data_IF_769353767974
#
_entry.id   IF_769353767974
#
_cell.length_a   1.000
_cell.length_b   1.000
_cell.length_c   1.000
_cell.angle_alpha   90.00
_cell.angle_beta   90.00
_cell.angle_gamma   90.00
#
_symmetry.space_group_name_H-M   'P 1'
#
loop_
_entity.id
_entity.type
_entity.pdbx_description
1 polymer ?
#
# COMPACT_ATOMS: atom_id res chain seq x y z
N UNK A 1 0.94 5.25 -25.59
CA UNK A 1 0.03 5.13 -25.24
C UNK A 1 -0.64 6.12 -23.82
N UNK A 2 -1.23 7.37 -23.59
CA UNK A 2 -1.28 7.16 -22.46
C UNK A 2 -2.48 7.00 -21.65
N UNK A 3 -2.22 6.25 -20.68
CA UNK A 3 -3.46 4.86 -20.35
C UNK A 3 -3.45 4.62 -18.75
N UNK A 4 -4.13 4.24 -18.20
CA UNK A 4 -4.25 4.43 -16.66
C UNK A 4 -5.06 3.02 -16.53
N UNK A 5 -4.55 2.00 -15.53
CA UNK A 5 -5.57 0.80 -14.96
C UNK A 5 -6.08 0.96 -13.64
N UNK A 6 -6.97 1.03 -13.13
CA UNK A 6 -7.96 0.40 -12.09
C UNK A 6 -8.40 -0.79 -11.92
N UNK A 7 -7.69 -1.45 -10.36
CA UNK A 7 -8.47 -2.71 -10.15
C UNK A 7 -8.43 -3.74 -11.24
N UNK A 8 -7.22 -3.58 -12.02
CA UNK A 8 -6.31 -4.51 -12.87
C UNK A 8 -7.13 -4.34 -14.37
N UNK A 9 -8.33 -3.84 -14.45
CA UNK A 9 -8.64 -3.34 -15.60
C UNK A 9 -8.04 -2.22 -16.46
N UNK A 10 -7.34 -2.15 -17.42
CA UNK A 10 -6.75 -1.38 -18.03
C UNK A 10 -8.00 -0.56 -19.02
N UNK A 11 -7.62 1.00 -19.08
CA UNK A 11 -8.67 2.06 -19.83
C UNK A 11 -8.36 1.79 -21.19
N UNK A 12 -6.87 1.04 -21.66
CA UNK A 12 -6.66 1.15 -23.13
C UNK A 12 -7.36 -0.29 -23.78
N UNK A 13 -7.50 -1.24 -22.80
CA UNK A 13 -8.32 -2.65 -23.23
C UNK A 13 -9.48 -2.23 -23.74
N UNK A 14 -10.01 -1.00 -23.04
CA UNK A 14 -11.73 -0.80 -24.14
C UNK A 14 -11.57 0.18 -24.83
N UNK A 15 -10.39 0.22 -25.72
CA UNK A 15 -9.84 1.21 -26.60
C UNK A 15 -10.13 2.62 -26.20
N UNK A 16 -10.12 3.05 -25.00
CA UNK A 16 -10.14 4.38 -24.58
C UNK A 16 -8.59 4.70 -23.96
N UNK A 17 -8.36 6.03 -23.84
CA UNK A 17 -7.22 6.80 -23.95
C UNK A 17 -7.73 8.21 -22.94
N UNK A 18 -6.70 8.46 -22.33
CA UNK A 18 -6.50 10.04 -21.49
C UNK A 18 -6.37 11.04 -22.02
N UNK A 19 -7.07 12.07 -22.49
CA UNK A 19 -7.47 12.90 -23.17
C UNK A 19 -6.41 14.14 -22.61
N UNK A 20 -6.35 14.27 -21.49
CA UNK A 20 -5.91 15.51 -20.53
C UNK A 20 -5.00 14.29 -19.56
N UNK A 21 -3.89 15.19 -19.23
CA UNK A 21 -3.14 14.76 -18.55
C UNK A 21 -3.46 14.71 -16.76
N UNK A 22 -3.35 14.27 -16.13
CA UNK A 22 -3.66 14.51 -14.84
C UNK A 22 -2.77 15.23 -14.13
N UNK A 23 -3.27 16.40 -13.26
CA UNK A 23 -2.27 17.06 -12.54
C UNK A 23 -2.05 16.26 -11.52
N UNK A 24 -0.36 16.30 -11.03
CA UNK A 24 0.14 15.52 -10.12
C UNK A 24 -0.06 16.60 -9.34
N UNK A 25 -0.95 16.83 -8.32
CA UNK A 25 -1.21 17.15 -6.92
C UNK A 25 -0.46 16.45 -5.46
N UNK A 26 0.25 17.33 -4.95
CA UNK A 26 0.87 16.78 -3.39
C UNK A 26 0.36 17.07 -2.73
N UNK A 27 0.47 15.43 -1.76
CA UNK A 27 -1.01 15.50 -1.00
C UNK A 27 -0.38 17.30 0.48
N UNK A 28 -1.33 17.30 1.20
CA UNK A 28 -0.66 18.49 1.99
C UNK A 28 -0.42 17.54 3.13
N UNK A 29 0.30 18.52 3.96
CA UNK A 29 0.05 17.67 5.53
C UNK A 29 -1.06 18.09 6.05
N UNK A 30 -1.13 16.99 6.84
CA UNK A 30 -2.88 16.90 8.22
C UNK A 30 -2.16 17.76 8.99
N UNK A 31 -2.70 19.25 9.42
CA UNK A 31 -2.45 20.52 10.34
C UNK A 31 -4.00 20.53 10.99
N UNK A 32 -4.01 20.65 11.89
CA UNK A 32 -4.37 21.51 12.99
C UNK A 32 -4.51 22.79 13.32
N UNK A 33 -4.98 23.70 12.81
CA UNK A 33 -4.50 25.45 13.17
C UNK A 33 -5.38 25.80 14.55
N UNK A 34 -5.00 25.75 15.47
CA UNK A 34 -5.53 26.52 16.76
C UNK A 34 -5.12 27.95 17.47
N UNK A 35 -6.67 28.31 17.04
CA UNK A 35 -6.26 29.99 17.39
C UNK A 35 -6.03 29.95 19.13
N UNK A 36 -5.40 30.67 19.68
CA UNK A 36 -4.95 30.37 21.78
C UNK A 36 -5.13 32.41 22.00
N UNK A 37 -6.30 32.65 22.60
CA UNK A 37 -6.55 33.46 22.82
C UNK A 37 -5.62 34.49 23.49
N UNK A 38 -5.27 35.54 22.77
CA UNK A 38 -4.07 36.45 23.30
C UNK A 38 -2.82 36.52 22.68
N UNK A 39 -2.65 34.96 21.97
CA UNK A 39 -1.45 35.17 21.10
C UNK A 39 -1.96 35.42 19.35
N UNK A 40 -0.71 36.42 19.29
CA UNK A 40 -0.54 36.87 17.73
C UNK A 40 -0.14 35.49 16.55
N UNK A 41 -1.16 35.46 15.73
CA UNK A 41 -0.88 34.23 14.54
C UNK A 41 -1.62 32.68 15.46
N UNK A 42 -1.87 31.63 14.69
CA UNK A 42 -2.18 30.52 14.94
C UNK A 42 -1.25 29.02 15.49
N UNK A 43 -1.19 28.02 16.72
CA UNK A 43 -0.30 26.82 16.12
C UNK A 43 -1.27 26.21 15.57
N UNK A 44 0.28 26.18 14.85
CA UNK A 44 0.19 24.48 14.36
C UNK A 44 0.41 23.18 14.96
N UNK A 45 -0.75 22.44 15.10
CA UNK A 45 -0.58 21.03 15.13
C UNK A 45 -0.38 19.91 14.11
N UNK A 46 0.43 19.58 14.11
CA UNK A 46 1.09 18.04 13.00
C UNK A 46 0.62 17.21 13.36
N UNK A 47 -0.44 16.61 12.64
CA UNK A 47 -1.15 15.52 12.93
C UNK A 47 -0.14 13.85 12.45
N UNK A 48 1.54 14.73 11.99
CA UNK A 48 2.10 13.01 11.54
C UNK A 48 1.59 12.55 10.02
N UNK A 49 0.20 13.19 9.74
CA UNK A 49 -0.42 12.12 7.99
C UNK A 49 -0.03 13.45 7.15
N UNK A 50 -0.59 12.63 5.95
CA UNK A 50 -1.10 13.39 4.88
C UNK A 50 -2.51 13.22 4.50
N UNK A 51 -3.34 14.33 4.18
CA UNK A 51 -4.54 13.94 3.31
C UNK A 51 -4.75 13.49 1.78
N UNK A 52 -5.42 12.83 1.81
CA UNK A 52 -5.95 12.33 0.44
C UNK A 52 -6.02 13.22 -0.43
N UNK A 53 -5.52 12.62 -1.76
CA UNK A 53 -5.69 13.53 -2.84
C UNK A 53 -6.97 13.79 -3.94
N UNK A 54 -7.32 14.50 -4.02
CA UNK A 54 -8.64 14.38 -5.14
C UNK A 54 -7.82 14.74 -6.66
N UNK A 55 -8.06 13.71 -7.52
CA UNK A 55 -8.04 14.06 -8.54
C UNK A 55 -8.84 13.65 -9.70
N UNK A 56 -8.62 13.75 -11.08
CA UNK A 56 -9.82 14.01 -12.14
C UNK A 56 -8.69 13.37 -13.50
N UNK A 57 -9.81 12.60 -14.06
CA UNK A 57 -9.23 11.99 -15.38
C UNK A 57 -9.93 12.43 -16.47
N UNK A 58 -9.97 13.04 -17.58
CA UNK A 58 -10.35 12.83 -18.85
C UNK A 58 -10.29 11.64 -19.56
N UNK A 59 -11.40 10.70 -19.91
CA UNK A 59 -10.87 9.85 -20.76
C UNK A 59 -11.54 10.10 -22.14
N UNK A 60 -11.52 9.55 -23.16
CA UNK A 60 -12.04 9.41 -24.42
C UNK A 60 -11.87 7.71 -24.95
N UNK A 61 -12.85 8.02 -25.90
CA UNK A 61 -13.01 6.49 -26.69
C UNK A 61 -13.24 7.15 -28.27
N UNK A 62 -12.79 6.04 -29.01
CA UNK A 62 -12.70 6.57 -30.83
C UNK A 62 -13.63 5.62 -31.11
N UNK A 63 -15.09 5.80 -31.52
CA UNK A 63 -15.83 4.04 -31.81
C UNK A 63 -14.87 3.62 -33.39
N UNK A 64 -14.50 4.25 -34.06
CA UNK A 64 -13.99 3.33 -35.42
C UNK A 64 -12.83 3.04 -35.36
N UNK A 65 -12.23 3.07 -34.03
CA UNK A 65 -10.46 2.40 -33.83
C UNK A 65 -10.92 1.11 -32.95
N UNK A 66 -12.32 1.11 -32.57
CA UNK A 66 -12.66 -0.13 -31.74
C UNK A 66 -13.95 -1.14 -32.42
N UNK A 67 -13.62 -2.29 -32.41
CA UNK A 67 -14.63 -3.04 -33.25
C UNK A 67 -16.38 -2.97 -32.33
N UNK A 68 -16.52 -1.99 -31.43
CA UNK A 68 -17.27 -1.56 -30.41
C UNK A 68 -18.14 -0.64 -30.79
N UNK A 69 -19.13 -1.14 -30.69
CA UNK A 69 -20.26 0.35 -30.96
C UNK A 69 -20.56 1.25 -29.41
N UNK A 70 -20.90 2.93 -29.86
CA UNK A 70 -20.92 3.43 -28.88
C UNK A 70 -21.57 3.35 -27.53
N UNK A 71 -22.86 2.42 -27.39
CA UNK A 71 -23.62 2.04 -26.57
C UNK A 71 -22.49 0.77 -26.00
N UNK A 72 -22.24 -0.17 -26.14
CA UNK A 72 -21.24 -1.52 -25.98
C UNK A 72 -20.32 -0.53 -25.23
N UNK A 73 -19.70 0.48 -25.54
CA UNK A 73 -18.54 0.99 -24.65
C UNK A 73 -18.77 1.91 -23.50
N UNK A 74 -19.77 2.79 -23.83
CA UNK A 74 -20.68 3.49 -22.64
C UNK A 74 -21.31 2.03 -21.12
N UNK A 75 -21.58 1.52 -21.83
CA UNK A 75 -21.73 -0.27 -20.81
C UNK A 75 -21.06 -0.33 -20.27
N UNK A 76 -19.73 -1.08 -20.69
CA UNK A 76 -18.61 -1.39 -20.94
C UNK A 76 -17.85 -0.89 -19.78
N UNK A 77 -17.97 0.65 -19.90
CA UNK A 77 -17.27 1.52 -19.16
C UNK A 77 -18.20 1.55 -17.63
N UNK A 78 -19.73 1.44 -17.42
CA UNK A 78 -20.49 1.65 -16.67
C UNK A 78 -20.21 0.14 -15.73
N UNK A 79 -19.80 -1.37 -16.48
CA UNK A 79 -20.07 -1.97 -15.86
C UNK A 79 -18.65 -2.40 -14.90
N UNK A 80 -17.60 -1.85 -15.76
CA UNK A 80 -16.11 -1.97 -15.08
C UNK A 80 -16.22 -1.05 -13.75
N UNK A 81 -16.70 0.47 -13.62
CA UNK A 81 -16.74 1.61 -12.66
C UNK A 81 -17.73 1.38 -11.48
N UNK A 82 -19.09 0.89 -12.07
CA UNK A 82 -20.19 0.92 -11.45
C UNK A 82 -20.12 0.01 -9.64
N UNK A 83 -19.61 -0.96 -9.80
CA UNK A 83 -19.20 -2.08 -8.27
C UNK A 83 -18.09 -1.58 -7.92
N UNK A 84 -17.16 -0.83 -8.59
CA UNK A 84 -16.18 -0.20 -7.78
C UNK A 84 -15.99 1.24 -6.96
N UNK A 85 -17.31 1.78 -6.46
CA UNK A 85 -17.30 3.15 -6.52
C UNK A 85 -17.61 2.38 -4.19
N UNK A 86 -16.99 3.53 -3.54
CA UNK A 86 -16.40 3.10 -2.10
C UNK A 86 -15.67 2.27 -1.83
N UNK A 87 -14.79 1.45 -2.12
CA UNK A 87 -13.63 1.24 -1.87
C UNK A 87 -12.64 1.86 -2.79
N UNK A 88 -11.12 1.13 -2.05
CA UNK A 88 -9.81 1.61 -2.60
C UNK A 88 -9.36 0.58 -3.37
N UNK A 89 -8.77 0.31 -4.53
CA UNK A 89 -8.44 -0.56 -5.52
C UNK A 89 -7.03 0.50 -5.90
N UNK A 90 -6.37 -0.58 -6.76
CA UNK A 90 -4.77 -0.30 -7.30
C UNK A 90 -5.30 0.34 -8.50
N UNK A 91 -4.89 1.57 -8.35
CA UNK A 91 -4.55 2.58 -9.48
C UNK A 91 -3.13 2.70 -10.13
N UNK A 92 -2.75 2.55 -11.00
CA UNK A 92 -1.54 2.48 -11.81
C UNK A 92 -1.97 3.63 -13.00
N UNK A 93 -0.63 4.58 -14.02
CA UNK A 93 -0.88 5.63 -14.88
C UNK A 93 0.63 5.59 -16.05
N UNK A 94 0.46 5.78 -16.96
CA UNK A 94 1.65 5.65 -17.87
C UNK A 94 2.33 6.84 -17.11
N UNK A 95 2.22 7.74 -16.50
CA UNK A 95 3.16 8.84 -16.12
C UNK A 95 4.10 8.57 -14.69
N UNK A 96 3.99 7.54 -14.35
CA UNK A 96 4.18 6.93 -13.06
C UNK A 96 4.62 5.42 -12.77
N UNK A 97 5.70 5.14 -14.16
CA UNK A 97 6.11 3.72 -14.47
C UNK A 97 6.63 3.15 -13.43
N UNK A 98 6.24 2.00 -12.87
CA UNK A 98 7.14 1.12 -11.34
C UNK A 98 6.42 1.69 -10.65
N UNK A 99 5.29 2.17 -10.17
CA UNK A 99 4.74 2.79 -9.13
C UNK A 99 2.89 2.78 -9.49
N UNK A 100 2.24 2.15 -7.92
CA UNK A 100 1.05 1.98 -8.17
C UNK A 100 0.93 3.34 -7.02
N UNK A 101 -0.93 3.45 -6.85
CA UNK A 101 -1.37 4.27 -5.86
C UNK A 101 -2.82 3.25 -5.40
N UNK A 102 -3.50 3.47 -4.23
CA UNK A 102 -4.56 3.16 -3.71
C UNK A 102 -5.38 4.34 -4.24
N UNK A 103 -6.75 4.14 -5.15
CA UNK A 103 -7.52 5.12 -5.38
C UNK A 103 -9.03 4.65 -4.78
N UNK A 104 -9.63 5.51 -4.66
CA UNK A 104 -11.36 4.85 -4.80
C UNK A 104 -12.01 6.27 -5.65
N UNK A 105 -13.17 5.45 -6.86
CA UNK A 105 -13.97 6.31 -7.30
C UNK A 105 -14.68 7.32 -6.73
N UNK A 106 -14.69 8.01 -6.74
CA UNK A 106 -15.43 9.34 -6.15
C UNK A 106 -16.96 9.82 -6.38
N UNK A 107 -16.74 9.65 -7.83
CA UNK A 107 -17.66 9.85 -8.85
C UNK A 107 -17.15 9.69 -10.67
N UNK A 108 -18.05 9.29 -10.89
CA UNK A 108 -18.07 9.28 -12.95
C UNK A 108 -18.79 10.62 -13.20
N UNK A 109 -18.86 11.10 -14.37
CA UNK A 109 -19.85 11.69 -15.48
C UNK A 109 -20.31 11.13 -16.20
N UNK A 110 -20.97 10.84 -16.35
CA UNK A 110 -21.91 10.66 -17.67
C UNK A 110 -21.20 10.57 -18.85
N UNK A 111 -20.84 9.35 -19.39
CA UNK A 111 -20.46 9.00 -20.69
C UNK A 111 -21.12 9.83 -21.68
N UNK A 112 -20.64 10.65 -22.33
CA UNK A 112 -21.01 11.57 -23.02
C UNK A 112 -20.48 11.40 -24.43
N UNK A 113 -21.67 11.20 -25.41
CA UNK A 113 -21.31 11.38 -26.55
C UNK A 113 -21.65 12.93 -27.91
N UNK A 114 -20.18 13.04 -27.95
CA UNK A 114 -19.62 14.33 -28.36
C UNK A 114 -19.62 14.65 -29.64
N UNK A 115 -19.46 13.50 -30.42
CA UNK A 115 -19.44 13.20 -32.00
C UNK A 115 -20.40 11.77 -32.10
N UNK A 116 -20.53 11.57 -33.28
CA UNK A 116 -21.18 10.27 -34.16
C UNK A 116 -19.87 9.25 -33.62
N UNK A 117 -18.84 9.71 -33.41
CA UNK A 117 -17.44 8.42 -33.07
C UNK A 117 -16.31 8.58 -31.69
N UNK A 118 -17.11 9.84 -30.63
CA UNK A 118 -16.32 10.24 -30.03
C UNK A 118 -17.16 10.65 -28.85
N UNK A 119 -16.75 9.70 -27.65
CA UNK A 119 -17.22 9.46 -26.51
C UNK A 119 -16.20 10.46 -25.59
N UNK A 120 -16.76 10.98 -24.63
CA UNK A 120 -16.00 11.17 -23.42
C UNK A 120 -16.53 11.01 -22.23
N UNK A 121 -15.97 10.84 -21.16
CA UNK A 121 -16.13 10.90 -19.26
C UNK A 121 -15.00 11.23 -18.35
N UNK A 122 -15.46 12.30 -17.68
CA UNK A 122 -14.76 12.52 -16.16
C UNK A 122 -15.16 11.63 -15.21
N UNK A 123 -14.10 11.07 -14.69
CA UNK A 123 -13.33 10.29 -13.60
C UNK A 123 -13.08 10.61 -12.73
N UNK A 124 -13.78 10.96 -11.53
CA UNK A 124 -13.04 11.64 -10.24
C UNK A 124 -13.07 10.69 -8.96
N UNK A 125 -11.02 10.42 -8.80
CA UNK A 125 -10.73 10.16 -7.92
C UNK A 125 -10.43 10.37 -6.35
N UNK A 126 -10.38 9.81 -5.61
CA UNK A 126 -9.20 10.26 -3.93
C UNK A 126 -8.45 9.26 -3.75
N UNK A 127 -7.57 9.51 -3.96
CA UNK A 127 -6.06 8.37 -3.57
C UNK A 127 -5.39 8.84 -2.72
N UNK A 128 -5.36 7.40 -2.25
CA UNK A 128 -3.96 7.65 -0.89
C UNK A 128 -3.14 8.59 -0.95
N UNK A 129 -2.40 9.37 0.18
CA UNK A 129 -1.17 10.29 0.03
C UNK A 129 0.24 10.17 -1.50
N UNK A 130 0.54 8.39 -0.79
CA UNK A 130 1.60 7.91 -1.27
C UNK A 130 1.69 7.27 -2.92
N UNK A 131 2.45 7.03 -3.48
CA UNK A 131 2.96 6.16 -4.57
C UNK A 131 3.83 5.33 -4.10
N UNK A 132 2.97 3.55 -4.44
CA UNK A 132 4.06 2.65 -4.09
C UNK A 132 5.05 2.15 -5.02
N UNK A 133 6.09 2.11 -4.98
CA UNK A 133 7.16 1.24 -5.94
C UNK A 133 6.52 -0.21 -5.87
N UNK A 134 6.48 -0.71 -7.39
CA UNK A 134 6.03 -1.60 -7.70
C UNK A 134 7.48 -3.03 -6.71
N UNK A 135 8.43 -2.29 -7.07
CA UNK A 135 9.69 -3.18 -6.04
C UNK A 135 9.56 -3.83 -4.83
N UNK A 136 9.49 -2.32 -3.86
CA UNK A 136 8.67 -2.60 -2.83
C UNK A 136 7.21 -3.33 -2.45
N UNK A 137 6.54 -3.38 -3.17
CA UNK A 137 5.44 -4.25 -3.25
C UNK A 137 5.77 -6.32 -2.77
N UNK A 138 7.15 -6.17 -3.65
CA UNK A 138 7.42 -7.57 -3.47
C UNK A 138 8.05 -7.93 -2.52
N UNK A 139 7.78 -9.04 -1.62
CA UNK A 139 8.07 -9.97 -0.76
C UNK A 139 9.97 -10.02 -0.82
N UNK A 140 10.43 -9.92 0.05
CA UNK A 140 11.99 -10.22 0.37
C UNK A 140 12.48 -11.17 1.37
N UNK A 141 12.49 -12.30 0.75
CA UNK A 141 12.27 -13.67 1.77
C UNK A 141 13.74 -14.61 2.06
N UNK A 142 14.13 -14.57 3.56
CA UNK A 142 15.04 -14.85 3.32
C UNK A 142 15.08 -16.28 4.61
N UNK A 143 15.91 -17.26 4.83
CA UNK A 143 15.59 -18.84 5.45
C UNK A 143 16.68 -18.97 6.48
N UNK A 144 17.59 -17.71 6.64
CA UNK A 144 18.35 -17.67 7.63
C UNK A 144 17.85 -16.44 9.16
N UNK A 145 16.73 -15.81 8.71
CA UNK A 145 16.47 -15.04 9.65
C UNK A 145 16.69 -13.93 9.66
N UNK A 146 17.38 -13.54 9.22
CA UNK A 146 18.23 -12.72 9.00
C UNK A 146 18.03 -11.24 7.31
N UNK A 147 18.05 -10.60 7.66
CA UNK A 147 17.49 -9.72 6.38
C UNK A 147 17.98 -8.05 6.58
N UNK A 148 18.78 -7.62 5.30
CA UNK A 148 19.09 -6.32 5.38
C UNK A 148 18.65 -5.57 4.28
N UNK A 149 17.41 -4.55 4.67
CA UNK A 149 16.87 -4.04 3.36
C UNK A 149 17.66 -2.60 3.38
N UNK A 150 17.37 -1.84 1.91
CA UNK A 150 17.88 -0.26 2.02
C UNK A 150 16.95 0.39 1.07
N UNK A 151 16.16 1.26 1.68
CA UNK A 151 15.10 1.86 1.63
C UNK A 151 15.48 3.00 0.09
N UNK A 152 15.26 2.28 -1.05
CA UNK A 152 15.56 3.79 -2.27
C UNK A 152 14.82 5.39 -2.22
N UNK A 153 13.84 5.13 -1.54
CA UNK A 153 13.01 6.01 -1.74
C UNK A 153 13.11 7.36 -0.62
N UNK A 154 12.75 8.52 -1.03
CA UNK A 154 12.81 9.63 -0.01
C UNK A 154 11.60 9.43 0.93
N UNK A 155 10.48 9.34 1.54
CA UNK A 155 10.11 8.74 2.44
C UNK A 155 10.01 7.48 3.27
N UNK A 156 9.90 7.21 4.33
CA UNK A 156 9.97 6.32 5.17
C UNK A 156 8.55 5.25 4.79
N UNK A 157 9.46 3.91 4.53
CA UNK A 157 8.68 2.98 4.69
C UNK A 157 7.59 1.93 5.67
N UNK A 158 6.44 1.62 5.25
CA UNK A 158 5.41 1.11 6.74
C UNK A 158 5.68 -0.57 6.30
N UNK A 159 6.90 -1.57 6.37
CA UNK A 159 6.96 -2.90 6.05
C UNK A 159 5.99 -3.81 6.73
N UNK A 160 5.74 -4.46 5.94
CA UNK A 160 4.96 -5.95 6.51
C UNK A 160 5.84 -7.34 6.43
N UNK A 161 5.72 -7.86 8.19
CA UNK A 161 6.84 -8.63 8.08
C UNK A 161 6.04 -9.83 8.73
N UNK A 162 6.55 -10.81 7.97
CA UNK A 162 5.90 -12.36 7.92
C UNK A 162 6.71 -12.79 8.85
N UNK A 163 6.80 -13.63 9.62
CA UNK A 163 7.71 -14.61 10.27
C UNK A 163 6.88 -15.90 10.19
N UNK A 164 7.96 -16.77 9.98
CA UNK A 164 7.08 -18.26 9.81
C UNK A 164 8.60 -18.92 10.59
N UNK A 165 8.22 -19.35 11.83
CA UNK A 165 9.01 -20.37 12.71
C UNK A 165 8.58 -21.84 12.03
N UNK A 166 9.96 -22.86 11.51
CA UNK A 166 10.17 -24.25 10.88
C UNK A 166 11.01 -24.99 12.05
N UNK A 167 11.43 -25.09 13.03
CA UNK A 167 11.77 -25.24 14.18
C UNK A 167 11.09 -26.68 14.65
N UNK A 168 11.41 -27.30 15.02
CA UNK A 168 11.00 -28.46 16.04
C UNK A 168 11.09 -28.48 17.38
N UNK A 169 11.24 -27.44 17.91
CA UNK A 169 11.19 -26.70 19.45
C UNK A 169 10.14 -27.44 19.90
N UNK A 170 10.12 -28.17 21.53
CA UNK A 170 8.86 -28.20 21.94
C UNK A 170 8.26 -27.35 22.99
N UNK A 171 9.57 -27.12 23.36
CA UNK A 171 9.31 -26.40 24.91
C UNK A 171 8.85 -24.55 24.81
N UNK A 172 8.68 -23.73 25.94
CA UNK A 172 8.02 -22.73 25.15
C UNK A 172 9.50 -21.41 25.37
N UNK A 173 9.61 -21.78 24.01
CA UNK A 173 10.91 -20.81 23.88
C UNK A 173 10.02 -19.27 23.47
N UNK A 174 10.69 -17.90 23.98
CA UNK A 174 9.94 -16.54 23.20
C UNK A 174 10.57 -16.82 22.13
N UNK A 175 10.03 -15.87 20.95
CA UNK A 175 10.40 -15.75 19.97
C UNK A 175 10.89 -14.01 20.41
N UNK A 176 12.25 -13.50 19.33
CA UNK A 176 12.19 -12.35 19.56
C UNK A 176 12.61 -11.25 17.81
N UNK A 177 12.25 -10.19 17.97
CA UNK A 177 12.33 -9.72 16.52
C UNK A 177 13.19 -8.63 16.66
N UNK A 178 14.11 -8.21 16.17
CA UNK A 178 15.55 -7.02 16.62
C UNK A 178 15.37 -6.43 15.17
N UNK A 179 15.25 -5.18 15.26
CA UNK A 179 15.57 -4.19 14.20
C UNK A 179 15.94 -3.18 14.85
N UNK A 180 17.56 -3.07 13.58
CA UNK A 180 18.98 -2.15 14.13
C UNK A 180 19.20 -2.12 15.42
N UNK A 181 19.18 -4.03 15.75
CA UNK A 181 19.58 -4.13 17.41
C UNK A 181 18.59 -3.55 18.00
N UNK A 182 17.43 -2.64 17.65
CA UNK A 182 16.72 -2.86 18.89
C UNK A 182 15.59 -3.76 19.10
N UNK A 183 15.43 -4.45 20.43
CA UNK A 183 14.71 -5.60 20.61
C UNK A 183 13.12 -4.99 20.58
N UNK A 184 12.56 -5.51 19.41
CA UNK A 184 11.02 -5.73 19.75
C UNK A 184 10.38 -7.22 20.49
N UNK A 185 10.67 -7.03 22.05
CA UNK A 185 10.23 -8.24 22.35
C UNK A 185 8.70 -8.55 22.01
N UNK A 186 8.39 -9.94 22.38
CA UNK A 186 7.10 -10.37 22.16
C UNK A 186 7.15 -11.37 23.20
N UNK A 187 5.92 -10.72 24.26
CA UNK A 187 5.69 -11.49 25.16
C UNK A 187 4.65 -12.55 25.10
N UNK A 188 4.98 -13.91 24.44
CA UNK A 188 3.34 -14.58 24.69
C UNK A 188 4.04 -15.71 23.31
N UNK A 189 4.70 -16.00 22.52
CA UNK A 189 4.38 -16.90 21.57
C UNK A 189 5.16 -17.79 22.52
N UNK A 190 4.86 -18.89 22.82
CA UNK A 190 4.93 -20.35 23.16
C UNK A 190 5.01 -20.96 21.56
N UNK A 191 6.64 -20.90 21.27
CA UNK A 191 6.83 -21.88 20.33
C UNK A 191 6.34 -23.64 20.75
N UNK A 192 5.44 -23.53 20.88
CA UNK A 192 4.76 -25.24 20.94
C UNK A 192 3.39 -25.92 20.87
N UNK A 193 3.36 -25.81 19.68
CA UNK A 193 2.30 -26.65 19.07
C UNK A 193 1.24 -25.33 18.46
N UNK A 194 1.63 -24.24 17.60
CA UNK A 194 0.79 -22.96 17.39
C UNK A 194 1.36 -22.74 15.76
N UNK A 195 0.19 -22.25 14.99
CA UNK A 195 0.48 -21.33 13.75
C UNK A 195 1.81 -20.62 13.79
N UNK A 196 2.84 -21.35 12.85
CA UNK A 196 4.32 -20.85 12.94
C UNK A 196 4.32 -19.48 11.89
N UNK A 197 2.91 -18.97 11.62
CA UNK A 197 3.01 -17.56 11.38
C UNK A 197 1.99 -16.77 11.42
N UNK A 198 3.38 -15.74 11.36
CA UNK A 198 2.79 -14.06 12.19
C UNK A 198 3.06 -12.63 10.90
N UNK A 199 2.58 -11.78 11.57
CA UNK A 199 2.80 -10.96 10.51
C UNK A 199 2.58 -9.05 11.27
N UNK A 200 3.79 -8.49 11.28
CA UNK A 200 3.95 -7.06 11.82
C UNK A 200 3.35 -6.04 10.38
N UNK A 201 2.24 -5.70 10.77
CA UNK A 201 2.07 -4.41 9.42
C UNK A 201 2.46 -3.32 10.08
N UNK A 202 3.53 -2.62 9.01
CA UNK A 202 3.48 -1.35 9.73
C UNK A 202 2.64 -0.40 9.45
N UNK A 203 1.75 -0.55 8.24
CA UNK A 203 1.30 0.49 7.88
C UNK A 203 -0.40 0.43 8.18
N UNK A 204 -0.76 -0.56 8.80
CA UNK A 204 -2.36 -1.10 10.01
C UNK A 204 -1.57 -0.83 11.47
N UNK A 205 -0.44 -1.06 11.77
CA UNK A 205 -0.40 -0.29 12.71
C UNK A 205 -0.61 -2.21 13.55
N UNK A 206 -0.35 -3.17 13.41
CA UNK A 206 -0.75 -3.99 13.90
C UNK A 206 0.06 -5.55 13.77
N UNK A 207 -0.20 -6.26 14.86
CA UNK A 207 0.90 -7.66 15.26
C UNK A 207 -0.25 -8.69 14.79
N UNK A 208 -0.56 -9.75 14.52
CA UNK A 208 -1.58 -10.30 14.13
C UNK A 208 -1.01 -11.83 13.95
N UNK A 209 -1.94 -13.13 13.93
CA UNK A 209 -1.99 -14.29 12.97
C UNK A 209 -3.11 -14.36 12.21
N UNK A 210 -2.87 -15.14 11.12
CA UNK A 210 -4.40 -15.51 10.14
C UNK A 210 -4.48 -17.18 10.61
N UNK A 211 -6.13 -16.76 10.88
CA UNK A 211 -6.44 -18.55 11.41
C UNK A 211 -7.86 -18.42 10.62
N UNK A 212 -7.95 -19.40 9.45
CA UNK A 212 -8.91 -19.42 8.33
C UNK A 212 -9.34 -18.25 7.72
N UNK A 213 -8.45 -17.40 7.32
CA UNK A 213 -7.95 -16.21 6.35
C UNK A 213 -8.29 -14.91 7.39
N UNK A 214 -8.85 -15.33 8.86
CA UNK A 214 -9.25 -13.98 9.60
C UNK A 214 -8.21 -13.61 10.32
N UNK A 215 -7.69 -12.28 10.83
CA UNK A 215 -6.67 -11.86 12.02
C UNK A 215 -7.28 -11.77 13.14
N UNK A 216 -6.39 -12.49 14.05
CA UNK A 216 -6.17 -12.86 15.00
C UNK A 216 -4.97 -11.68 16.03
N UNK A 217 -5.75 -10.52 16.55
CA UNK A 217 -4.74 -9.89 16.87
C UNK A 217 -3.83 -10.80 18.00
N UNK A 218 -2.29 -10.40 18.22
CA UNK A 218 -1.56 -10.77 19.28
C UNK A 218 -0.87 -9.60 20.07
N UNK A 219 -0.75 -8.61 19.74
CA UNK A 219 -0.05 -7.74 20.45
C UNK A 219 -0.01 -6.24 20.01
N UNK A 220 0.05 -5.55 20.73
CA UNK A 220 -0.02 -3.82 20.14
C UNK A 220 1.83 -3.74 19.99
N UNK A 221 2.53 -4.62 19.41
CA UNK A 221 3.84 -4.28 19.12
C UNK A 221 3.37 -3.67 17.54
N UNK A 222 4.38 -2.66 17.56
CA UNK A 222 4.70 -2.06 16.08
C UNK A 222 5.81 -2.05 15.50
N UNK A 223 6.13 -2.42 14.46
CA UNK A 223 7.11 -2.41 13.73
C UNK A 223 7.56 -0.93 13.19
N UNK A 224 8.47 -0.73 13.40
CA UNK A 224 9.31 0.66 13.09
C UNK A 224 9.14 0.98 11.42
N UNK A 225 8.96 2.22 10.87
CA UNK A 225 9.66 2.30 9.78
C UNK A 225 10.79 2.15 9.23
N UNK A 226 10.67 1.52 7.95
CA UNK A 226 12.18 1.85 7.40
C UNK A 226 12.38 3.15 6.47
N UNK A 227 13.56 4.09 7.48
CA UNK A 227 14.02 5.42 7.41
C UNK A 227 13.92 5.25 5.75
N UNK A 228 13.77 6.46 5.04
CA UNK A 228 14.39 6.86 4.24
C UNK A 228 15.25 6.88 3.79
N UNK A 229 16.56 6.57 2.85
CA UNK A 229 17.57 6.69 2.09
C UNK A 229 18.55 6.05 2.85
N UNK A 230 18.01 4.78 3.82
CA UNK A 230 18.67 4.06 5.19
C UNK A 230 18.53 2.53 4.56
N UNK A 231 19.69 2.06 5.31
CA UNK A 231 19.58 0.77 5.20
C UNK A 231 18.96 0.12 6.85
N UNK A 232 18.01 -1.12 6.60
CA UNK A 232 17.36 -1.47 8.10
C UNK A 232 18.01 -2.92 7.75
N UNK A 233 17.90 -3.47 9.20
CA UNK A 233 18.46 -5.05 9.33
C UNK A 233 17.48 -6.02 10.38
N UNK A 234 17.17 -6.91 9.63
CA UNK A 234 16.02 -7.78 10.46
C UNK A 234 16.75 -9.08 11.38
N UNK A 235 16.77 -8.81 12.12
CA UNK A 235 16.87 -10.27 13.06
C UNK A 235 16.07 -11.07 13.72
N UNK A 236 15.49 -12.55 13.53
CA UNK A 236 14.63 -13.05 14.16
C UNK A 236 15.43 -13.83 15.23
N UNK A 237 15.11 -14.23 16.65
CA UNK A 237 15.67 -14.95 17.53
C UNK A 237 14.99 -16.00 18.42
N UNK A 238 15.13 -16.78 18.92
CA UNK A 238 14.76 -17.28 19.66
C UNK A 238 15.43 -17.35 21.52
N UNK A 239 14.43 -17.12 22.47
CA UNK A 239 14.55 -16.29 23.82
C UNK A 239 14.35 -17.53 24.53
N UNK A 240 15.54 -18.82 25.69
CA UNK A 240 16.50 -17.54 26.25
C UNK A 240 17.57 -17.54 25.67
N UNK A 241 17.96 -18.19 24.47
CA UNK A 241 19.34 -18.45 24.13
C UNK A 241 19.58 -17.24 23.43
N UNK A 242 20.38 -16.62 23.48
CA UNK A 242 21.17 -15.31 23.16
C UNK A 242 21.71 -16.11 21.08
N UNK A 243 22.09 -16.89 21.75
CA UNK A 243 22.44 -17.51 19.66
C UNK A 243 21.28 -17.63 19.09
N UNK A 244 21.32 -16.63 17.94
CA UNK A 244 21.02 -16.43 16.33
C UNK A 244 20.34 -17.98 15.71
N UNK A 245 19.77 -18.50 16.27
CA UNK A 245 19.21 -19.86 15.63
C UNK A 245 18.64 -19.39 14.52
N UNK A 246 18.84 -18.29 13.43
CA UNK A 246 18.49 -17.88 12.01
C UNK A 246 17.60 -19.32 11.11
N UNK A 247 18.09 -20.17 11.24
CA UNK A 247 18.34 -21.50 10.54
C UNK A 247 16.63 -22.38 10.86
N UNK A 248 15.74 -22.11 11.89
CA UNK A 248 14.32 -22.38 12.25
C UNK A 248 13.71 -20.99 11.88
N UNK A 249 13.92 -20.21 11.30
CA UNK A 249 12.92 -19.07 10.86
C UNK A 249 13.46 -18.74 9.25
N UNK A 250 11.68 -18.48 8.35
CA UNK A 250 11.65 -17.83 7.47
C UNK A 250 11.45 -16.64 7.63
N UNK A 251 11.74 -15.55 7.16
CA UNK A 251 11.28 -14.16 7.12
C UNK A 251 11.43 -13.49 6.22
N UNK A 252 9.58 -12.88 5.61
CA UNK A 252 9.60 -12.53 5.02
C UNK A 252 8.84 -10.84 5.24
N UNK A 253 10.08 -9.76 4.18
CA UNK A 253 9.61 -8.43 4.07
C UNK A 253 9.08 -8.30 3.23
N UNK A 254 7.85 -7.55 3.29
CA UNK A 254 7.31 -6.49 2.30
C UNK A 254 7.48 -5.02 2.48
N UNK A 255 8.35 -4.65 1.75
CA UNK A 255 8.76 -3.47 2.48
C UNK A 255 8.09 -2.05 2.12
N UNK A 256 7.06 -1.62 0.96
CA UNK A 256 6.21 -0.87 0.84
C UNK A 256 6.77 0.59 0.70
N UNK A 257 8.43 0.33 -0.20
CA UNK A 257 8.75 1.63 -0.82
C UNK A 257 7.67 2.68 -1.56
N UNK A 258 7.83 3.43 -1.10
CA UNK A 258 6.82 4.65 -0.96
C UNK A 258 7.63 6.39 -1.10
N UNK A 259 6.47 7.19 -1.90
CA UNK A 259 7.08 8.52 -2.52
C UNK A 259 5.74 9.44 -2.78
N UNK A 260 5.53 10.80 -2.46
CA UNK A 260 4.32 11.44 -2.04
C UNK A 260 4.00 11.48 -3.84
#
# INVERSE_FOLDING_TARGET
>A
MRSFSFNGVSLSSLGGRITEAPFHTVASRDVEQVKIYGQSGDEVIDNLSYNNVAFSVKIAFITYKTAMSANDIARAVIDWLAPLQGAYYTYTDTWNPGYFTKARLTNFDEVKRELRTLLTATLKFSRVPFWYSNSGAVAITTTNGRLTLTNPEAYAAEPVIKITYTGTATNNFRFSLWINNVLLGYDGIAVGGITPEQYLDGAAKQHYKLSDGQKIYLSNILPPDIPAASASSYAARLEPNTTINGQDFIMSVTPNWRRL
#
